data_IF_069961089194
#
_entry.id   IF_069961089194
#
_cell.length_a   1.000
_cell.length_b   1.000
_cell.length_c   1.000
_cell.angle_alpha   90.00
_cell.angle_beta   90.00
_cell.angle_gamma   90.00
#
_symmetry.space_group_name_H-M   'P 1'
#
loop_
_entity.id
_entity.type
_entity.pdbx_description
1 polymer ?
#
# COMPACT_ATOMS: atom_id res chain seq x y z
N UNK A 1 -11.12 -26.52 -18.13
CA UNK A 1 -10.72 -25.78 -17.16
C UNK A 1 -9.64 -25.98 -16.74
N UNK A 2 -8.60 -26.95 -17.42
CA UNK A 2 -7.18 -26.99 -17.24
C UNK A 2 -6.61 -25.80 -18.44
N UNK A 3 -6.91 -24.92 -19.17
CA UNK A 3 -6.64 -24.22 -19.20
C UNK A 3 -7.06 -22.98 -18.65
N UNK A 4 -7.79 -22.66 -18.09
CA UNK A 4 -7.99 -21.30 -17.40
C UNK A 4 -7.57 -20.98 -16.07
N UNK A 5 -7.20 -22.16 -15.60
CA UNK A 5 -5.92 -22.20 -14.70
C UNK A 5 -4.50 -21.96 -15.01
N UNK A 6 -4.19 -22.14 -15.78
CA UNK A 6 -2.48 -22.01 -16.61
C UNK A 6 -3.32 -20.39 -16.77
N UNK A 7 -3.14 -19.62 -17.12
CA UNK A 7 -3.35 -17.89 -16.84
C UNK A 7 -3.65 -17.52 -16.03
N UNK A 8 -3.58 -17.43 -15.09
CA UNK A 8 -3.61 -17.05 -13.57
C UNK A 8 -2.21 -17.58 -12.90
N UNK A 9 -1.62 -18.59 -12.99
CA UNK A 9 -0.67 -19.55 -12.69
C UNK A 9 0.57 -18.58 -13.89
N UNK A 10 0.36 -18.34 -14.99
CA UNK A 10 1.12 -17.73 -16.11
C UNK A 10 1.73 -16.49 -15.24
N UNK A 11 0.22 -15.93 -15.21
CA UNK A 11 0.88 -14.24 -14.81
C UNK A 11 1.63 -14.55 -13.36
N UNK A 12 0.95 -15.50 -12.37
CA UNK A 12 1.63 -14.87 -11.08
C UNK A 12 3.20 -15.68 -10.93
N UNK A 13 3.10 -16.47 -11.99
CA UNK A 13 4.84 -16.99 -12.23
C UNK A 13 5.65 -15.88 -12.30
N UNK A 14 5.37 -14.88 -13.74
CA UNK A 14 5.97 -13.11 -13.93
C UNK A 14 6.51 -12.10 -12.57
N UNK A 15 5.95 -12.91 -11.27
CA UNK A 15 5.86 -12.13 -10.24
C UNK A 15 7.71 -12.80 -9.29
N UNK A 16 8.37 -13.44 -10.33
CA UNK A 16 9.77 -14.13 -9.51
C UNK A 16 9.30 -14.38 -8.00
N UNK A 17 8.19 -14.79 -7.47
CA UNK A 17 8.24 -14.87 -6.12
C UNK A 17 8.35 -16.47 -5.56
N UNK A 18 9.45 -16.62 -4.37
CA UNK A 18 9.35 -17.93 -3.94
C UNK A 18 8.50 -18.24 -2.94
N UNK A 19 8.51 -19.23 -2.46
CA UNK A 19 7.61 -20.13 -1.79
C UNK A 19 7.13 -19.66 -0.53
N UNK A 20 8.10 -18.74 0.47
CA UNK A 20 8.57 -17.92 1.51
C UNK A 20 9.09 -16.77 2.01
N UNK A 21 8.30 -16.12 0.25
CA UNK A 21 8.71 -14.11 0.23
C UNK A 21 7.60 -13.62 1.27
N UNK A 22 7.80 -12.80 1.92
CA UNK A 22 6.80 -11.27 2.30
C UNK A 22 5.82 -10.79 0.80
N UNK A 23 4.98 -11.03 0.66
CA UNK A 23 4.45 -10.23 -0.70
C UNK A 23 3.45 -9.24 -0.37
N UNK A 24 3.64 -7.78 -0.51
CA UNK A 24 2.36 -6.67 -0.71
C UNK A 24 2.19 -6.39 -2.31
N UNK A 25 1.18 -6.52 -2.12
CA UNK A 25 0.43 -6.29 -3.64
C UNK A 25 -0.80 -5.32 -3.26
N UNK A 26 -0.15 -4.03 -4.81
CA UNK A 26 -1.18 -2.80 -5.09
C UNK A 26 -1.64 -3.63 -6.31
N UNK A 27 -3.06 -2.93 -6.75
CA UNK A 27 -3.54 -3.64 -8.47
C UNK A 27 -4.59 -2.62 -8.26
N UNK A 28 -4.71 -2.33 -9.71
CA UNK A 28 -5.89 -2.58 -10.52
C UNK A 28 -5.87 -3.50 -11.26
N UNK A 29 -6.92 -4.76 -11.18
CA UNK A 29 -6.93 -5.86 -11.63
C UNK A 29 -7.65 -5.44 -13.20
N UNK A 30 -8.43 -4.12 -13.74
CA UNK A 30 -9.68 -4.13 -14.74
C UNK A 30 -9.27 -4.59 -16.08
N UNK A 31 -7.70 -4.21 -16.46
CA UNK A 31 -7.20 -4.56 -17.58
C UNK A 31 -7.11 -6.34 -17.36
N UNK A 32 -6.60 -6.87 -16.67
CA UNK A 32 -6.29 -8.13 -16.50
C UNK A 32 -7.39 -8.87 -16.30
N UNK A 33 -9.17 -8.36 -15.85
CA UNK A 33 -10.25 -8.86 -16.34
C UNK A 33 -10.70 -8.65 -17.42
N UNK A 34 -10.05 -7.70 -18.43
CA UNK A 34 -10.80 -7.30 -19.90
C UNK A 34 -9.63 -8.80 -20.82
N UNK A 35 -9.03 -8.88 -20.24
CA UNK A 35 -7.90 -9.87 -20.72
C UNK A 35 -8.72 -11.26 -20.79
N UNK A 36 -9.23 -11.61 -19.48
CA UNK A 36 -9.51 -12.60 -19.67
C UNK A 36 -11.37 -12.62 -20.27
N UNK A 37 -12.03 -11.78 -20.62
CA UNK A 37 -13.01 -11.69 -21.10
C UNK A 37 -12.79 -11.59 -22.46
N UNK A 38 -11.29 -11.00 -23.22
CA UNK A 38 -11.45 -11.24 -24.19
C UNK A 38 -10.89 -12.39 -24.80
N UNK A 39 -10.40 -13.20 -24.28
CA UNK A 39 -10.34 -14.76 -24.49
C UNK A 39 -11.76 -15.99 -23.83
N UNK A 40 -12.30 -14.98 -24.29
CA UNK A 40 -13.60 -16.01 -23.72
C UNK A 40 -13.80 -16.76 -22.37
N UNK A 41 -13.14 -15.93 -21.14
CA UNK A 41 -12.90 -16.31 -19.93
C UNK A 41 -13.54 -15.47 -18.76
N UNK A 42 -13.95 -16.03 -17.61
CA UNK A 42 -14.70 -14.75 -16.75
C UNK A 42 -13.44 -15.03 -15.71
N UNK A 43 -12.84 -13.68 -15.19
CA UNK A 43 -12.04 -13.52 -14.24
C UNK A 43 -12.21 -13.51 -12.97
N UNK A 44 -11.83 -14.52 -11.79
CA UNK A 44 -12.31 -14.77 -10.68
C UNK A 44 -10.98 -13.81 -9.93
N UNK A 45 -11.80 -13.47 -8.91
CA UNK A 45 -10.83 -12.92 -8.13
C UNK A 45 -10.07 -13.72 -6.92
N UNK A 46 -10.99 -14.53 -6.64
CA UNK A 46 -10.77 -15.64 -5.32
C UNK A 46 -9.91 -16.71 -6.27
N UNK A 47 -9.44 -17.18 -7.16
CA UNK A 47 -8.66 -17.97 -7.79
C UNK A 47 -7.21 -17.54 -8.33
N UNK A 48 -7.23 -16.01 -8.21
CA UNK A 48 -6.09 -15.34 -8.30
C UNK A 48 -5.97 -15.07 -7.17
N UNK A 49 -5.89 -15.03 -5.92
CA UNK A 49 -5.49 -14.91 -4.67
C UNK A 49 -5.67 -15.85 -4.48
N UNK A 50 -6.03 -17.37 -4.77
CA UNK A 50 -5.61 -18.60 -4.47
C UNK A 50 -4.25 -19.01 -4.90
N UNK A 51 -4.18 -18.44 -6.04
CA UNK A 51 -2.53 -18.61 -7.03
C UNK A 51 -1.79 -18.14 -6.41
N UNK A 52 -2.14 -17.22 -5.75
CA UNK A 52 -0.93 -16.30 -5.03
C UNK A 52 -0.55 -16.94 -3.73
N UNK A 53 -1.51 -17.36 -3.55
CA UNK A 53 -1.55 -18.20 -1.94
C UNK A 53 -0.51 -19.51 -2.08
N UNK A 54 -0.55 -20.11 -3.17
CA UNK A 54 -0.01 -21.49 -3.54
C UNK A 54 1.31 -21.15 -3.99
N UNK A 55 1.75 -19.82 -4.75
CA UNK A 55 2.99 -19.60 -5.28
C UNK A 55 3.78 -19.56 -3.52
N UNK A 56 3.31 -18.82 -2.90
CA UNK A 56 3.80 -18.04 -1.16
C UNK A 56 3.50 -18.98 0.02
N UNK A 57 3.28 -20.28 -0.46
CA UNK A 57 2.50 -21.28 0.60
C UNK A 57 3.28 -21.40 2.23
N UNK A 58 4.57 -20.98 2.18
CA UNK A 58 5.29 -20.51 3.14
C UNK A 58 5.73 -19.28 4.05
N UNK A 59 4.97 -18.71 2.79
CA UNK A 59 5.45 -16.74 3.18
C UNK A 59 4.40 -16.27 3.72
N UNK A 60 3.71 -14.89 3.13
CA UNK A 60 3.15 -14.03 3.74
C UNK A 60 2.76 -13.32 3.04
N UNK A 61 1.24 -13.26 2.50
CA UNK A 61 0.61 -11.85 1.54
C UNK A 61 0.08 -11.05 2.44
N UNK A 62 -0.05 -9.77 1.81
CA UNK A 62 0.18 -8.58 2.04
C UNK A 62 -0.80 -7.52 1.58
N UNK A 63 -2.07 -6.92 1.36
CA UNK A 63 -3.04 -6.15 0.44
C UNK A 63 -3.39 -4.85 1.72
N UNK A 64 -2.77 -3.50 1.18
CA UNK A 64 -3.60 -2.59 1.69
C UNK A 64 -5.26 -2.27 1.90
N UNK A 65 -5.31 -1.95 2.90
CA UNK A 65 -6.67 -1.61 3.64
C UNK A 65 -7.27 -0.65 4.05
N UNK A 66 -6.70 0.54 3.30
CA UNK A 66 -6.00 1.79 3.96
C UNK A 66 -8.14 2.28 4.41
N UNK A 67 -7.68 2.98 5.00
CA UNK A 67 -8.92 4.14 5.28
C UNK A 67 -8.53 5.84 5.51
N UNK A 68 -8.02 5.96 4.13
CA UNK A 68 -7.48 7.46 3.63
C UNK A 68 -8.86 8.87 4.96
N UNK A 69 -9.92 8.26 4.95
CA UNK A 69 -11.27 9.04 4.63
C UNK A 69 -11.48 9.09 6.29
N UNK A 70 -10.65 8.57 7.08
CA UNK A 70 -10.84 9.01 8.80
C UNK A 70 -10.24 10.50 9.50
N UNK A 71 -11.53 11.21 9.93
CA UNK A 71 -11.03 12.45 10.89
C UNK A 71 -10.70 12.14 12.57
N UNK A 72 -10.37 13.28 12.57
CA UNK A 72 -10.06 13.42 14.29
C UNK A 72 -11.39 13.23 15.16
N UNK A 73 -12.07 12.37 15.87
CA UNK A 73 -12.97 11.85 16.69
C UNK A 73 -13.73 10.81 15.65
N UNK A 74 -13.17 10.74 14.49
CA UNK A 74 -14.06 9.65 13.35
C UNK A 74 -14.24 7.98 14.49
N UNK A 75 -15.20 7.43 14.68
CA UNK A 75 -14.99 5.92 15.09
C UNK A 75 -14.50 4.59 13.63
N UNK A 76 -13.26 4.46 14.19
CA UNK A 76 -13.09 3.08 13.09
C UNK A 76 -13.39 1.54 14.19
N UNK A 77 -13.99 1.16 13.15
CA UNK A 77 -14.57 -0.43 13.36
C UNK A 77 -13.32 -1.27 12.66
N UNK A 78 -12.86 -2.28 12.94
CA UNK A 78 -12.01 -2.93 12.22
C UNK A 78 -12.84 -4.15 11.56
N UNK A 79 -14.19 -4.85 11.97
CA UNK A 79 -14.92 -5.16 11.14
C UNK A 79 -15.97 -5.00 9.89
N UNK A 80 -16.25 -3.69 10.24
CA UNK A 80 -17.78 -2.59 9.50
C UNK A 80 -16.76 -1.35 8.59
N UNK A 81 -15.82 -0.72 8.89
CA UNK A 81 -14.90 0.20 8.33
C UNK A 81 -14.48 -0.17 7.10
N UNK A 82 -15.33 -0.17 6.28
CA UNK A 82 -14.66 -0.48 4.52
C UNK A 82 -13.30 0.31 4.40
N UNK A 83 -12.19 -0.42 3.38
CA UNK A 83 -11.36 0.26 3.71
C UNK A 83 -11.55 0.95 1.95
N UNK A 84 -10.71 2.31 1.60
CA UNK A 84 -10.75 3.30 0.65
C UNK A 84 -9.81 2.51 -0.43
N UNK A 85 -9.11 1.21 -0.85
CA UNK A 85 -8.21 1.14 -1.29
C UNK A 85 -8.80 -0.09 -2.64
N UNK A 86 -10.14 0.19 -2.80
CA UNK A 86 -10.74 -0.26 -3.90
C UNK A 86 -11.19 -2.12 -3.93
N UNK A 87 -11.32 -2.19 -5.30
CA UNK A 87 -12.27 -3.53 -5.15
C UNK A 87 -11.44 -5.01 -4.66
N UNK A 88 -10.41 -5.67 -5.07
CA UNK A 88 -9.42 -6.42 -4.69
C UNK A 88 -9.65 -6.52 -3.05
N UNK A 89 -9.23 -5.11 -2.20
CA UNK A 89 -9.03 -5.03 -1.08
C UNK A 89 -10.86 -5.15 -0.30
N UNK A 90 -11.92 -5.00 -0.66
CA UNK A 90 -12.89 -5.03 -0.68
C UNK A 90 -13.52 -6.59 -0.80
N UNK A 91 -12.66 -7.66 -2.02
CA UNK A 91 -13.05 -9.08 -1.37
C UNK A 91 -12.32 -9.63 -0.87
N UNK A 92 -11.09 -9.46 -0.50
CA UNK A 92 -10.87 -9.89 0.30
C UNK A 92 -10.96 -9.73 1.97
N UNK A 93 -11.96 -8.90 2.18
CA UNK A 93 -11.88 -8.39 3.51
C UNK A 93 -13.22 -9.22 4.03
N UNK A 94 -14.00 -9.96 2.72
CA UNK A 94 -15.17 -11.12 2.79
C UNK A 94 -14.50 -12.35 3.06
N UNK A 95 -13.26 -12.71 3.00
CA UNK A 95 -12.63 -14.36 3.00
C UNK A 95 -12.02 -14.32 4.36
N UNK A 96 -12.86 -15.67 5.14
CA UNK A 96 -12.48 -15.62 6.43
C UNK A 96 -10.90 -16.13 6.67
N UNK A 97 -9.82 -16.73 5.69
CA UNK A 97 -8.39 -16.57 6.06
C UNK A 97 -8.17 -15.71 5.81
N UNK A 98 -7.86 -14.01 5.75
CA UNK A 98 -7.38 -13.45 5.76
C UNK A 98 -7.64 -12.51 7.36
N UNK A 99 -6.83 -11.91 7.61
CA UNK A 99 -7.29 -11.19 8.94
C UNK A 99 -6.40 -9.41 8.72
N UNK A 100 -7.09 -8.82 9.52
CA UNK A 100 -7.27 -6.97 9.33
C UNK A 100 -6.24 -6.66 10.31
N UNK A 101 -5.39 -6.27 10.16
CA UNK A 101 -3.99 -5.17 10.75
C UNK A 101 -5.23 -4.03 11.73
N UNK A 102 -4.61 -3.76 12.64
CA UNK A 102 -5.23 -2.84 13.72
C UNK A 102 -4.79 -1.58 13.66
N UNK A 103 -3.97 -0.86 12.39
CA UNK A 103 -3.64 0.41 12.45
C UNK A 103 -4.77 1.02 11.25
N UNK A 104 -5.70 1.71 12.17
CA UNK A 104 -6.78 2.34 11.45
C UNK A 104 -6.60 3.05 10.36
N UNK A 105 -5.32 3.83 9.69
CA UNK A 105 -5.14 4.28 8.64
C UNK A 105 -4.35 3.50 7.45
N UNK A 106 -3.81 3.08 8.22
CA UNK A 106 -2.48 2.05 7.25
C UNK A 106 -3.33 0.78 7.46
N UNK A 107 -4.26 0.21 7.55
CA UNK A 107 -4.79 -1.39 7.57
C UNK A 107 -4.55 -2.08 6.53
N UNK A 108 -3.94 -3.82 6.53
CA UNK A 108 -3.55 -4.37 5.77
C UNK A 108 -4.36 -5.41 6.03
N UNK A 109 -4.87 -6.06 4.70
CA UNK A 109 -5.28 -7.82 5.12
C UNK A 109 -4.06 -8.36 4.52
N UNK A 110 -4.04 -9.42 5.18
CA UNK A 110 -2.72 -10.59 5.77
C UNK A 110 -3.12 -11.91 5.76
N UNK A 111 -2.51 -13.03 5.32
CA UNK A 111 -2.64 -14.34 5.26
C UNK A 111 -1.12 -14.74 5.15
N UNK A 112 -0.88 -16.04 5.70
CA UNK A 112 0.32 -16.73 5.70
C UNK A 112 1.13 -16.43 7.17
N UNK A 113 2.22 -17.12 7.22
CA UNK A 113 3.47 -17.18 8.14
C UNK A 113 3.47 -16.09 9.51
N UNK A 114 3.56 -14.65 8.82
CA UNK A 114 3.56 -13.49 9.51
C UNK A 114 2.24 -12.84 9.74
N UNK A 115 0.82 -13.27 9.13
CA UNK A 115 0.02 -12.59 9.85
C UNK A 115 -0.53 -12.43 11.41
N UNK A 116 -0.04 -13.26 11.94
CA UNK A 116 -0.41 -12.75 13.72
C UNK A 116 0.65 -11.83 14.43
N UNK A 117 2.17 -11.98 13.41
CA UNK A 117 2.37 -10.50 13.98
C UNK A 117 2.23 -9.66 13.62
N UNK A 118 1.72 -9.18 12.37
CA UNK A 118 1.48 -8.08 11.81
C UNK A 118 0.01 -7.93 12.61
N UNK A 119 -0.65 -8.55 12.52
CA UNK A 119 -2.16 -7.50 13.62
C UNK A 119 -1.73 -7.30 14.70
N UNK A 120 -0.61 -7.85 15.30
CA UNK A 120 0.04 -7.67 16.69
C UNK A 120 0.78 -6.50 16.80
N UNK A 121 1.13 -5.73 15.59
CA UNK A 121 1.78 -4.72 15.27
C UNK A 121 1.23 -3.15 16.19
N UNK A 122 2.12 -2.81 17.58
CA UNK A 122 1.75 -1.71 18.16
C UNK A 122 2.48 -0.65 17.31
N UNK A 123 2.28 0.61 16.85
CA UNK A 123 3.07 1.59 15.81
C UNK A 123 2.42 2.77 16.63
N UNK A 124 3.08 3.75 17.05
CA UNK A 124 2.95 5.11 17.06
C UNK A 124 2.26 6.18 16.01
N UNK A 125 3.26 5.79 14.94
CA UNK A 125 3.04 6.34 13.71
C UNK A 125 2.43 5.40 12.97
N UNK A 126 2.11 5.36 12.06
CA UNK A 126 1.55 4.68 10.87
C UNK A 126 2.39 4.31 9.94
N UNK A 127 3.75 5.09 9.80
CA UNK A 127 5.05 4.57 8.95
C UNK A 127 6.14 4.76 10.03
N UNK A 128 5.89 4.53 11.63
CA UNK A 128 7.56 4.19 12.49
C UNK A 128 7.89 2.99 12.08
N UNK A 129 9.08 2.46 12.69
CA UNK A 129 9.33 1.14 12.57
C UNK A 129 8.77 -0.15 13.13
N UNK A 130 7.77 0.27 14.26
CA UNK A 130 7.12 -1.00 14.55
C UNK A 130 5.55 -1.09 13.70
N UNK A 131 5.44 0.00 11.92
CA UNK A 131 4.58 -0.68 11.59
C UNK A 131 4.54 -1.78 10.66
N UNK A 132 3.49 -1.91 9.86
CA UNK A 132 3.54 -2.76 8.59
C UNK A 132 4.46 -1.91 7.93
N UNK A 133 4.85 -0.75 7.40
CA UNK A 133 6.09 -0.64 6.87
C UNK A 133 7.62 -0.93 6.79
N UNK A 134 7.76 -0.74 8.33
CA UNK A 134 8.37 -1.22 8.57
C UNK A 134 9.19 -3.02 8.79
N UNK A 135 7.89 -3.52 9.13
CA UNK A 135 8.01 -5.00 9.35
C UNK A 135 8.33 -5.10 7.43
N UNK A 136 7.65 -4.96 6.14
CA UNK A 136 7.89 -4.57 4.90
C UNK A 136 9.48 -4.40 4.55
N UNK A 137 9.97 -3.23 5.49
CA UNK A 137 11.82 -3.32 5.24
C UNK A 137 12.57 -4.40 5.88
N UNK A 138 12.28 -4.34 7.32
CA UNK A 138 12.73 -5.76 7.89
C UNK A 138 12.77 -6.92 7.21
N UNK A 139 11.44 -7.36 6.41
CA UNK A 139 11.57 -8.79 5.58
C UNK A 139 12.16 -8.93 4.43
N UNK A 140 12.39 -7.70 3.86
CA UNK A 140 12.77 -7.38 2.63
C UNK A 140 11.69 -7.08 1.78
N UNK A 141 10.66 -7.11 2.13
CA UNK A 141 9.27 -7.71 1.57
C UNK A 141 9.19 -7.42 -0.09
N UNK A 142 8.56 -8.20 -0.82
CA UNK A 142 8.17 -8.16 -2.01
C UNK A 142 7.18 -6.90 -2.81
N UNK A 143 7.48 -6.39 -3.18
CA UNK A 143 6.46 -5.60 -4.00
C UNK A 143 5.73 -6.03 -5.40
N UNK A 144 4.66 -5.99 -5.46
CA UNK A 144 3.68 -6.25 -6.62
C UNK A 144 2.87 -5.09 -7.18
N UNK A 145 3.12 -4.61 -7.96
CA UNK A 145 2.32 -3.38 -8.29
C UNK A 145 1.74 -3.89 -9.76
N UNK A 146 0.34 -4.04 -9.68
CA UNK A 146 -0.58 -4.36 -11.12
C UNK A 146 -1.44 -3.03 -11.15
N UNK A 147 -0.88 -2.55 -12.96
CA UNK A 147 -1.80 -1.49 -13.47
C UNK A 147 -2.02 -0.47 -12.50
N UNK A 148 -1.13 -0.54 -11.49
CA UNK A 148 -0.69 0.88 -10.63
C UNK A 148 0.72 1.56 -11.17
N UNK A 149 0.50 2.95 -10.58
CA UNK A 149 2.03 3.67 -10.63
C UNK A 149 2.34 4.00 -9.17
N UNK A 150 3.48 4.29 -9.07
CA UNK A 150 4.26 4.45 -7.78
C UNK A 150 3.12 6.04 -7.29
N UNK A 151 2.87 6.76 -7.63
CA UNK A 151 1.95 8.24 -7.85
C UNK A 151 0.98 7.63 -6.88
N UNK A 152 0.06 6.42 -7.05
CA UNK A 152 -0.89 6.43 -6.15
C UNK A 152 -0.95 5.24 -5.19
N UNK A 153 -0.19 4.15 -5.91
CA UNK A 153 0.13 2.86 -4.75
C UNK A 153 1.69 2.36 -3.91
N UNK A 154 2.95 3.19 -3.99
CA UNK A 154 3.83 3.28 -3.17
C UNK A 154 4.00 4.04 -1.67
N UNK A 155 2.75 3.24 -0.77
CA UNK A 155 2.93 3.87 0.26
C UNK A 155 4.13 3.90 1.24
N UNK A 156 4.56 2.64 0.74
CA UNK A 156 5.99 2.28 1.94
C UNK A 156 6.61 3.76 1.61
N UNK A 157 6.68 4.53 0.49
CA UNK A 157 7.71 5.77 0.33
C UNK A 157 7.54 6.68 1.36
N UNK A 158 6.41 6.35 2.21
CA UNK A 158 6.30 7.50 3.56
C UNK A 158 6.79 6.91 4.84
N UNK A 159 7.21 5.67 4.71
CA UNK A 159 8.44 5.18 5.60
C UNK A 159 9.41 5.60 5.41
N UNK A 160 9.78 5.38 4.30
CA UNK A 160 11.12 6.02 3.68
C UNK A 160 11.29 7.84 4.16
N UNK A 161 10.34 8.19 4.07
CA UNK A 161 10.26 9.81 4.27
C UNK A 161 10.02 10.32 5.61
N UNK A 162 9.64 8.98 6.45
CA UNK A 162 9.44 9.26 7.82
C UNK A 162 11.03 8.81 8.53
N UNK A 163 11.54 7.97 8.09
CA UNK A 163 12.81 7.56 8.46
C UNK A 163 14.34 8.24 7.88
N UNK A 164 14.41 9.36 6.68
CA UNK A 164 14.85 10.09 6.39
C UNK A 164 14.75 11.89 7.16
N UNK A 165 13.65 12.12 7.80
CA UNK A 165 13.28 13.30 8.32
C UNK A 165 13.24 14.37 7.43
N UNK A 166 12.17 14.25 6.44
CA UNK A 166 12.80 15.19 5.28
C UNK A 166 11.58 16.11 5.62
N UNK A 167 11.97 17.73 5.01
CA UNK A 167 11.93 18.53 5.80
C UNK A 167 10.25 19.14 5.46
N UNK A 168 9.79 18.53 4.17
CA UNK A 168 8.47 18.58 3.77
C UNK A 168 7.30 18.39 4.42
N UNK A 169 7.75 17.25 5.19
CA UNK A 169 6.33 16.78 6.02
C UNK A 169 6.68 16.90 7.75
N UNK A 170 5.53 16.81 8.27
CA UNK A 170 5.45 17.16 9.74
C UNK A 170 4.47 16.33 10.42
N UNK A 171 4.43 16.08 11.78
CA UNK A 171 3.87 14.78 12.33
C UNK A 171 2.33 15.88 12.94
N UNK A 172 1.15 15.12 12.88
CA UNK A 172 -0.09 15.26 12.83
C UNK A 172 -0.29 14.55 14.39
N UNK A 173 -1.43 14.90 15.25
CA UNK A 173 -1.66 13.82 16.68
C UNK A 173 -3.24 14.02 15.50
N UNK A 174 -3.73 13.18 15.65
CA UNK A 174 -5.09 12.60 15.43
C UNK A 174 -6.03 11.78 16.38
N UNK A 175 -6.98 11.91 17.38
CA UNK A 175 -7.92 10.95 18.04
C UNK A 175 -8.73 10.40 17.71
N UNK A 176 -8.97 9.42 17.53
CA UNK A 176 -9.79 8.45 16.95
C UNK A 176 -10.07 7.29 18.18
N UNK A 177 -11.63 7.18 17.81
CA UNK A 177 -12.12 5.62 18.71
C UNK A 177 -12.08 4.26 17.76
N UNK A 178 -11.27 3.38 18.30
CA UNK A 178 -11.22 1.99 18.09
C UNK A 178 -12.86 1.30 18.42
N UNK A 179 -13.27 0.83 17.46
CA UNK A 179 -14.51 -0.07 18.37
C UNK A 179 -13.73 -1.69 17.65
N UNK A 180 -13.84 -2.39 18.24
CA UNK A 180 -13.31 -3.87 18.15
C UNK A 180 -14.26 -4.93 18.52
N UNK A 181 -15.91 -4.22 18.35
CA UNK A 181 -16.84 -5.59 18.65
C UNK A 181 -17.88 -5.43 20.15
N UNK A 182 -16.75 -4.83 21.18
CA UNK A 182 -17.08 -5.10 22.29
C UNK A 182 -16.56 -3.88 23.30
N UNK A 183 -16.07 -2.83 22.83
CA UNK A 183 -15.11 -1.74 23.15
C UNK A 183 -14.99 -0.63 22.69
N UNK A 184 -15.37 0.53 22.77
CA UNK A 184 -14.66 2.13 22.12
C UNK A 184 -13.30 2.56 23.09
N UNK A 185 -12.22 2.17 22.52
CA UNK A 185 -11.14 2.93 23.42
C UNK A 185 -10.19 4.46 22.55
N UNK A 186 -10.09 5.33 23.19
CA UNK A 186 -9.54 6.42 22.36
C UNK A 186 -8.06 6.03 21.96
N UNK A 187 -8.06 6.39 20.98
CA UNK A 187 -6.48 6.18 20.56
C UNK A 187 -5.99 7.90 19.46
N UNK A 188 -4.55 7.86 19.91
CA UNK A 188 -4.15 9.16 19.31
C UNK A 188 -2.83 8.06 18.58
N UNK A 189 -3.12 8.87 17.36
CA UNK A 189 -2.48 8.62 16.14
C UNK A 189 -1.43 9.66 15.40
N UNK A 190 -0.41 9.59 14.89
CA UNK A 190 0.63 10.53 14.83
C UNK A 190 0.91 10.25 13.12
N UNK A 191 0.47 10.99 12.25
CA UNK A 191 0.56 11.03 11.01
C UNK A 191 1.47 12.16 10.13
N UNK A 192 2.20 11.09 9.86
CA UNK A 192 3.05 12.03 9.33
C UNK A 192 2.86 12.69 7.61
N UNK A 193 2.06 13.63 7.82
CA UNK A 193 1.62 14.18 7.09
C UNK A 193 2.26 15.63 6.15
N UNK A 194 1.54 15.66 4.93
CA UNK A 194 2.46 17.05 3.66
C UNK A 194 2.13 18.69 4.96
N UNK A 195 3.17 19.10 4.57
CA UNK A 195 3.14 20.81 4.95
C UNK A 195 2.35 21.30 3.94
N UNK A 196 1.91 22.62 4.73
CA UNK A 196 0.58 23.13 3.24
C UNK A 196 1.50 23.58 1.90
N UNK A 197 0.49 23.07 0.33
CA UNK A 197 1.46 23.86 -0.61
C UNK A 197 2.01 22.84 -0.90
N UNK A 198 2.29 21.47 -0.29
CA UNK A 198 3.33 20.60 -1.23
C UNK A 198 2.66 19.65 -1.66
N UNK A 199 2.80 19.02 -2.49
CA UNK A 199 2.11 18.04 -3.59
C UNK A 199 3.06 16.91 -3.57
N UNK A 200 3.01 15.48 -3.62
CA UNK A 200 3.65 14.46 -3.57
C UNK A 200 3.83 14.28 -5.24
N UNK A 201 5.38 13.83 -5.70
CA UNK A 201 5.36 13.86 -7.12
C UNK A 201 6.42 12.28 -7.06
N UNK A 202 6.00 11.29 -7.47
CA UNK A 202 6.68 10.28 -7.35
C UNK A 202 6.87 10.04 -9.10
N UNK A 203 6.54 10.28 -10.18
CA UNK A 203 6.78 9.86 -11.72
C UNK A 203 8.18 10.26 -11.97
N UNK A 204 8.97 11.22 -11.38
CA UNK A 204 10.47 11.37 -11.68
C UNK A 204 11.54 10.19 -11.21
N UNK A 205 10.65 9.79 -9.66
CA UNK A 205 11.20 8.86 -8.78
C UNK A 205 10.83 7.05 -9.59
N UNK A 206 9.63 7.19 -9.99
CA UNK A 206 9.50 5.40 -10.89
C UNK A 206 10.22 5.90 -12.08
N UNK A 207 10.21 6.98 -13.04
CA UNK A 207 10.89 6.51 -14.28
C UNK A 207 12.63 6.59 -14.05
N UNK A 208 13.00 6.91 -12.69
CA UNK A 208 14.92 6.63 -12.45
C UNK A 208 14.46 5.40 -11.70
N UNK A 209 13.85 5.07 -11.35
CA UNK A 209 13.57 3.62 -10.60
C UNK A 209 13.76 2.26 -11.51
N UNK A 210 13.08 2.80 -12.80
CA UNK A 210 13.00 1.65 -14.34
C UNK A 210 14.49 1.89 -14.50
N UNK A 211 14.82 3.25 -15.23
CA UNK A 211 16.36 3.14 -15.65
C UNK A 211 17.05 2.52 -14.95
N UNK A 212 17.30 2.66 -13.73
CA UNK A 212 18.52 2.50 -12.81
C UNK A 212 18.04 0.86 -12.81
N UNK A 213 17.02 0.34 -12.83
CA UNK A 213 16.77 -1.31 -12.32
C UNK A 213 16.59 -1.75 -11.22
N UNK A 214 15.83 -0.24 -10.03
CA UNK A 214 15.49 -0.82 -8.92
C UNK A 214 14.07 -1.11 -8.93
N UNK A 215 13.17 -0.75 -9.88
CA UNK A 215 11.84 -1.24 -10.18
C UNK A 215 11.97 -1.96 -11.71
N UNK A 216 11.42 -3.03 -11.80
CA UNK A 216 11.45 -3.98 -12.81
C UNK A 216 10.01 -3.77 -13.77
N UNK A 217 9.70 -3.60 -14.69
CA UNK A 217 8.54 -3.25 -15.48
C UNK A 217 8.31 -4.48 -16.63
N UNK A 218 7.30 -4.83 -16.27
CA UNK A 218 7.02 -6.09 -17.56
C UNK A 218 5.26 -5.23 -17.54
N UNK A 219 5.16 -6.25 -18.79
CA UNK A 219 3.53 -6.26 -19.60
C UNK A 219 3.28 -7.82 -20.12
N UNK A 220 2.53 -7.93 -18.91
CA UNK A 220 1.89 -9.70 -19.09
C UNK A 220 0.41 -9.41 -18.88
N UNK A 221 -0.35 -10.30 -19.72
CA UNK A 221 -1.82 -10.19 -19.87
C UNK A 221 -2.50 -8.77 -20.21
N UNK A 222 -1.74 -8.27 -20.99
CA UNK A 222 -2.75 -6.90 -21.03
C UNK A 222 -2.48 -6.16 -19.52
N UNK A 223 -1.84 -6.34 -18.45
CA UNK A 223 -1.64 -6.00 -17.11
C UNK A 223 0.12 -5.58 -17.25
N UNK A 224 0.69 -3.78 -16.62
CA UNK A 224 1.41 -3.63 -16.63
C UNK A 224 1.77 -4.19 -15.00
N UNK A 225 2.74 -4.61 -14.44
CA UNK A 225 3.00 -4.85 -13.47
C UNK A 225 4.90 -4.39 -13.36
N UNK A 226 4.56 -3.93 -12.21
CA UNK A 226 5.93 -3.24 -12.09
C UNK A 226 6.37 -3.97 -9.90
N UNK A 227 7.93 -4.51 -10.22
CA UNK A 227 7.85 -5.61 -9.54
C UNK A 227 9.54 -4.77 -8.79
N UNK A 228 9.60 -4.99 -7.19
CA UNK A 228 10.68 -4.57 -6.59
C UNK A 228 10.99 -5.20 -5.37
N UNK A 229 11.63 -4.89 -4.68
CA UNK A 229 11.90 -5.31 -3.12
C UNK A 229 12.13 -4.13 -1.88
N UNK A 230 11.71 -4.01 -0.91
CA UNK A 230 11.88 -3.09 -0.02
C UNK A 230 13.59 -2.61 0.11
N UNK A 231 14.28 -3.16 -0.10
CA UNK A 231 15.74 -3.06 -0.03
C UNK A 231 16.22 -2.21 -1.46
N UNK A 232 15.54 -2.59 -2.55
CA UNK A 232 15.74 -2.25 -3.83
C UNK A 232 15.36 -0.78 -4.06
N UNK A 233 13.99 -0.67 -3.49
CA UNK A 233 12.90 0.44 -3.24
C UNK A 233 14.14 1.38 -2.45
N UNK A 234 14.66 1.25 -1.14
CA UNK A 234 14.73 2.08 -0.36
C UNK A 234 16.30 2.48 -0.62
N UNK A 235 17.28 1.64 -1.35
CA UNK A 235 18.46 2.01 -2.25
C UNK A 235 18.25 2.90 -3.68
N UNK A 236 17.29 2.50 -4.34
CA UNK A 236 16.53 3.86 -5.14
C UNK A 236 16.33 5.06 -5.21
N UNK A 237 15.54 4.98 -3.77
CA UNK A 237 15.03 6.40 -3.14
C UNK A 237 16.43 7.13 -2.58
N UNK A 238 17.41 6.62 -1.67
CA UNK A 238 18.02 7.07 -1.90
C UNK A 238 19.28 7.75 -3.06
N UNK A 239 19.44 6.56 -3.84
CA UNK A 239 20.05 7.34 -4.95
C UNK A 239 19.68 8.56 -5.57
N UNK A 240 17.80 8.45 -5.89
CA UNK A 240 17.58 9.29 -6.45
C UNK A 240 17.89 10.83 -5.66
N UNK A 241 17.42 10.77 -4.36
CA UNK A 241 17.69 11.63 -3.67
C UNK A 241 19.27 12.35 -3.78
N UNK A 242 20.09 11.88 -3.60
CA UNK A 242 21.75 11.89 -3.76
C UNK A 242 21.83 12.84 -5.01
N UNK A 243 21.57 12.26 -6.36
CA UNK A 243 20.86 12.63 -7.12
C UNK A 243 20.57 13.99 -7.84
N UNK A 244 20.40 14.90 -6.36
CA UNK A 244 19.32 16.39 -6.42
C UNK A 244 17.39 15.82 -7.10
N UNK A 245 16.85 14.56 -7.02
CA UNK A 245 15.89 14.20 -7.33
C UNK A 245 15.15 14.90 -5.86
N UNK A 246 13.73 15.33 -6.73
CA UNK A 246 12.95 16.10 -5.61
C UNK A 246 11.56 14.70 -5.89
N UNK A 247 10.82 13.77 -4.77
CA UNK A 247 9.35 14.06 -4.18
C UNK A 247 8.46 14.68 -4.67
N UNK A 248 8.38 15.67 -4.35
CA UNK A 248 7.31 16.65 -4.02
C UNK A 248 7.59 18.31 -5.37
N UNK A 249 6.57 18.79 -5.05
CA UNK A 249 6.68 19.74 -5.64
C UNK A 249 5.70 21.11 -5.07
N UNK A 250 6.17 22.38 -5.23
CA UNK A 250 5.21 23.20 -4.48
C UNK A 250 4.07 23.85 -5.09
N UNK A 251 3.04 23.78 -4.60
CA UNK A 251 1.75 24.44 -5.15
C UNK A 251 1.26 26.06 -4.86
N UNK A 252 1.14 26.84 -4.93
CA UNK A 252 1.34 28.38 -4.24
C UNK A 252 -0.27 28.61 -4.30
N UNK A 253 -0.84 27.94 -5.36
CA UNK A 253 -2.73 28.27 -5.18
C UNK A 253 -3.35 27.11 -3.74
N UNK A 254 -2.72 26.04 -4.10
CA UNK A 254 -2.81 25.04 -3.24
C UNK A 254 -2.28 25.54 -1.46
N UNK A 255 -1.63 26.16 -1.28
CA UNK A 255 -0.82 26.57 -0.43
C UNK A 255 -1.99 27.90 0.29
N UNK A 256 -2.36 29.10 -0.69
CA UNK A 256 -3.13 30.07 -0.24
C UNK A 256 -4.63 29.65 0.05
N UNK A 257 -5.34 28.38 -0.76
CA UNK A 257 -6.57 27.66 -0.30
C UNK A 257 -6.38 27.09 0.99
N UNK A 258 -5.35 26.51 1.25
CA UNK A 258 -5.12 25.52 2.58
C UNK A 258 -4.60 26.48 3.88
N UNK A 259 -4.13 27.99 3.59
CA UNK A 259 -4.19 28.98 4.62
C UNK A 259 -5.26 29.40 5.17
N UNK A 260 -6.32 29.75 3.87
CA UNK A 260 -6.88 30.12 4.21
C UNK A 260 -8.39 29.34 4.68
N UNK A 261 -7.97 28.12 4.35
CA UNK A 261 -9.43 27.11 5.23
C UNK A 261 -8.61 27.07 6.96
N UNK A 262 -6.80 27.25 7.26
CA UNK A 262 -6.91 27.20 8.23
C UNK A 262 -7.26 28.24 9.27
N UNK A 263 -7.65 29.42 8.93
CA UNK A 263 -7.33 30.93 9.61
C UNK A 263 -8.95 30.99 9.71
N UNK A 264 -9.91 29.51 8.77
CA UNK A 264 -11.29 29.48 9.01
C UNK A 264 -11.59 28.33 9.97
N UNK A 265 -10.67 28.17 10.52
CA UNK A 265 -10.49 26.90 11.18
C UNK A 265 -10.96 25.40 10.88
N UNK A 266 -10.93 25.21 9.48
CA UNK A 266 -11.27 24.39 8.45
C UNK A 266 -10.25 23.57 7.96
N UNK A 267 -10.18 22.22 8.56
CA UNK A 267 -9.13 21.54 7.57
C UNK A 267 -8.77 21.74 6.27
N UNK A 268 -7.31 21.36 6.22
CA UNK A 268 -6.76 22.05 5.06
C UNK A 268 -5.75 20.84 4.64
N UNK A 269 -5.95 19.29 5.58
CA UNK A 269 -5.05 18.06 4.60
C UNK A 269 -5.98 17.06 4.02
#
# INVERSE_FOLDING_TARGET
>A
MIEKVNLYTEFVETFNLQEDDVVFVSSDLSNLAKYFKENEAAFDVNTFIETLQLKVKKGTLIFPAYTDNLRNGDVFDYQKTKPTTGALSNRIGRRKDFVRSFDPLHSVYTWGKKADEIVKLKEESSFGENSIFGLLARENAKFVFIDVDLQNSFTFIHYLEEKLKISYRKYYSMNIQLNNGHTLKDKTILFHTKKMGVCTQLYPLQDYLIRKGFLEEKLNLNANVHLSNANEMTKGVHAFLSSGGKMYTFDFKLFAKQFVKRILGKRYY
#
